data_IF_233245101660
#
_entry.id   IF_233245101660
#
_cell.length_a   1.000
_cell.length_b   1.000
_cell.length_c   1.000
_cell.angle_alpha   90.00
_cell.angle_beta   90.00
_cell.angle_gamma   90.00
#
_symmetry.space_group_name_H-M   'P 1'
#
loop_
_entity.id
_entity.type
_entity.pdbx_description
1 polymer ?
#
# COMPACT_ATOMS: atom_id res chain seq x y z
N UNK A 1 22.09 43.08 3.93
CA UNK A 1 22.14 41.79 4.27
C UNK A 1 21.09 41.06 4.67
N UNK A 2 20.95 41.13 3.48
CA UNK A 2 19.23 40.13 3.22
C UNK A 2 18.44 40.03 2.13
N UNK A 3 19.52 39.25 0.87
CA UNK A 3 19.31 38.52 -0.13
C UNK A 3 19.36 37.24 -0.17
N UNK A 4 20.11 36.62 1.27
CA UNK A 4 19.83 35.14 1.28
C UNK A 4 19.15 34.52 2.00
N UNK A 5 18.27 35.39 2.96
CA UNK A 5 17.37 35.14 3.90
C UNK A 5 15.91 34.44 3.28
N UNK A 6 15.65 34.39 1.94
CA UNK A 6 14.38 34.18 1.27
C UNK A 6 14.34 32.92 0.63
N UNK A 7 15.29 32.27 0.69
CA UNK A 7 15.66 30.75 0.32
C UNK A 7 15.78 29.85 1.38
N UNK A 8 15.05 30.31 2.51
CA UNK A 8 15.04 29.75 3.84
C UNK A 8 13.92 29.88 4.63
N UNK A 9 12.93 30.37 4.29
CA UNK A 9 11.65 30.26 4.58
C UNK A 9 10.44 29.49 3.78
N UNK A 10 10.57 29.31 3.16
CA UNK A 10 9.63 28.44 2.08
C UNK A 10 8.81 27.22 2.59
N UNK A 11 7.58 27.66 3.05
CA UNK A 11 6.13 26.76 3.23
C UNK A 11 6.48 25.08 2.33
N UNK A 12 6.94 24.31 2.90
CA UNK A 12 6.79 23.18 2.25
C UNK A 12 6.06 22.48 1.22
N UNK A 13 5.27 23.24 0.86
CA UNK A 13 3.63 23.27 -0.10
C UNK A 13 3.87 24.00 -1.36
N UNK A 14 4.45 25.65 -1.41
CA UNK A 14 4.79 26.39 -2.38
C UNK A 14 5.18 25.81 -3.69
N UNK A 15 4.02 25.49 -4.78
CA UNK A 15 4.82 25.46 -5.83
C UNK A 15 5.89 26.25 -6.16
N UNK A 16 6.39 25.72 -7.18
CA UNK A 16 7.74 27.42 -7.87
C UNK A 16 6.47 27.69 -8.89
N UNK A 17 5.72 27.36 -9.63
CA UNK A 17 4.70 28.28 -10.36
C UNK A 17 3.48 28.54 -9.48
N UNK A 18 3.25 28.34 -8.21
CA UNK A 18 2.68 29.08 -7.86
C UNK A 18 2.85 30.92 -7.22
N UNK A 19 2.62 31.50 -8.46
CA UNK A 19 2.92 33.29 -8.88
C UNK A 19 1.80 33.78 -8.24
N UNK A 20 1.68 35.07 -7.01
CA UNK A 20 0.66 35.13 -6.42
C UNK A 20 1.25 36.82 -6.33
N UNK A 21 1.85 37.48 -6.92
CA UNK A 21 2.72 39.00 -7.23
C UNK A 21 3.42 38.99 -8.57
N UNK A 22 3.43 40.24 -8.47
CA UNK A 22 4.30 40.54 -10.04
C UNK A 22 5.88 40.95 -9.43
N UNK A 23 6.03 40.74 -8.57
CA UNK A 23 7.49 41.10 -7.64
C UNK A 23 8.57 39.09 -7.89
N UNK A 24 7.21 38.37 -7.61
CA UNK A 24 7.92 36.65 -7.64
C UNK A 24 7.62 36.74 -9.15
N UNK A 25 7.13 37.36 -10.27
CA UNK A 25 7.11 37.25 -11.51
C UNK A 25 8.68 37.71 -12.51
N UNK A 26 8.56 38.51 -11.74
CA UNK A 26 10.54 39.74 -12.08
C UNK A 26 11.41 38.74 -11.63
N UNK A 27 10.95 38.28 -10.19
CA UNK A 27 12.27 37.74 -10.14
C UNK A 27 12.72 36.21 -10.54
N UNK A 28 11.20 35.42 -11.08
CA UNK A 28 11.27 34.14 -11.78
C UNK A 28 11.77 34.72 -13.45
N UNK A 29 11.66 35.45 -13.64
CA UNK A 29 12.05 36.17 -15.10
C UNK A 29 13.09 36.40 -15.56
N UNK A 30 13.70 36.90 -13.89
CA UNK A 30 15.40 37.36 -13.86
C UNK A 30 16.24 36.02 -13.87
N UNK A 31 16.02 35.75 -12.85
CA UNK A 31 16.70 33.99 -13.17
C UNK A 31 16.56 33.09 -13.96
N UNK A 32 15.49 32.97 -14.51
CA UNK A 32 15.67 32.14 -15.80
C UNK A 32 16.64 32.37 -16.82
N UNK A 33 16.48 34.46 -17.24
CA UNK A 33 17.12 35.10 -18.11
C UNK A 33 18.83 34.80 -17.78
N UNK A 34 19.11 34.32 -16.76
CA UNK A 34 20.96 34.64 -16.06
C UNK A 34 21.26 33.17 -16.15
N UNK A 35 20.44 32.20 -16.11
CA UNK A 35 20.31 30.67 -16.32
C UNK A 35 20.80 30.40 -17.86
N UNK A 36 19.49 30.92 -18.76
CA UNK A 36 19.75 30.92 -19.78
C UNK A 36 21.31 31.23 -20.43
N UNK A 37 21.14 32.80 -20.16
CA UNK A 37 22.47 32.91 -20.06
C UNK A 37 23.89 32.59 -19.93
N UNK A 38 23.73 32.23 -19.16
CA UNK A 38 25.24 31.28 -18.39
C UNK A 38 25.35 29.81 -18.98
N UNK A 39 24.34 28.94 -19.49
CA UNK A 39 24.02 27.98 -20.46
C UNK A 39 24.41 28.21 -22.02
N UNK A 40 24.77 29.39 -22.67
CA UNK A 40 24.52 30.38 -23.71
C UNK A 40 26.39 30.22 -23.53
N UNK A 41 26.41 31.00 -22.50
CA UNK A 41 28.29 31.15 -22.36
C UNK A 41 28.77 29.91 -22.69
N UNK A 42 28.20 28.86 -21.32
CA UNK A 42 29.06 27.53 -21.65
C UNK A 42 28.94 27.07 -22.71
N UNK A 43 28.25 26.78 -23.24
CA UNK A 43 27.98 26.13 -24.64
C UNK A 43 29.58 26.58 -25.79
N UNK A 44 28.80 28.07 -25.91
CA UNK A 44 29.97 29.15 -26.45
C UNK A 44 31.68 28.81 -25.83
N UNK A 45 31.92 28.52 -25.16
CA UNK A 45 33.25 28.67 -24.21
C UNK A 45 33.64 26.95 -24.85
N UNK A 46 32.34 26.19 -24.37
CA UNK A 46 32.90 24.01 -24.85
C UNK A 46 33.15 24.15 -26.35
N UNK A 47 32.45 24.92 -27.55
CA UNK A 47 32.45 24.65 -28.77
C UNK A 47 33.58 25.56 -29.10
N UNK A 48 34.18 26.94 -28.64
CA UNK A 48 35.27 27.67 -28.84
C UNK A 48 36.62 26.59 -28.46
N UNK A 49 36.33 25.67 -27.40
CA UNK A 49 37.98 24.89 -26.96
C UNK A 49 37.61 23.46 -27.91
N UNK A 50 36.51 23.21 -28.36
CA UNK A 50 36.52 22.25 -29.31
C UNK A 50 37.35 22.73 -30.55
N UNK A 51 36.94 23.64 -31.51
CA UNK A 51 37.12 24.40 -32.33
C UNK A 51 38.75 24.41 -32.19
N UNK A 52 38.96 24.83 -30.71
CA UNK A 52 40.58 25.05 -30.80
C UNK A 52 41.42 23.72 -30.72
N UNK A 53 40.72 23.29 -30.19
CA UNK A 53 41.43 21.61 -29.80
C UNK A 53 42.03 21.17 -31.34
N UNK A 54 40.77 20.94 -32.41
CA UNK A 54 40.92 20.93 -33.82
C UNK A 54 42.00 21.69 -34.22
N UNK A 55 42.30 22.85 -34.07
CA UNK A 55 42.77 24.09 -35.01
C UNK A 55 44.34 23.25 -34.08
N UNK A 56 44.42 23.15 -32.96
CA UNK A 56 46.04 22.73 -32.54
C UNK A 56 46.17 21.59 -32.95
N UNK A 57 45.79 20.93 -33.64
CA UNK A 57 45.65 19.08 -34.33
C UNK A 57 45.81 18.34 -32.53
N UNK A 58 45.50 18.97 -31.79
CA UNK A 58 45.29 17.86 -30.47
C UNK A 58 44.28 16.65 -30.89
N UNK A 59 44.20 16.14 -31.79
CA UNK A 59 42.99 15.17 -31.94
C UNK A 59 43.74 13.67 -31.57
N UNK A 60 42.65 13.44 -30.41
CA UNK A 60 43.33 11.70 -29.96
C UNK A 60 43.43 10.81 -30.74
N UNK A 61 44.60 10.07 -30.91
CA UNK A 61 44.76 9.05 -31.83
C UNK A 61 43.67 8.08 -32.02
N UNK A 62 43.20 7.66 -32.96
CA UNK A 62 42.07 6.67 -33.00
C UNK A 62 42.89 5.35 -32.00
N UNK A 63 42.05 5.45 -31.19
CA UNK A 63 41.81 3.99 -30.48
C UNK A 63 41.81 2.69 -31.16
N UNK A 64 42.88 1.28 -30.91
CA UNK A 64 42.74 0.26 -31.65
C UNK A 64 41.48 -0.13 -31.25
N UNK A 65 40.94 -0.87 -32.23
CA UNK A 65 40.08 -1.94 -32.08
C UNK A 65 40.01 -3.03 -31.10
N UNK A 66 39.50 -2.83 -30.26
CA UNK A 66 39.51 -3.96 -29.24
C UNK A 66 38.87 -5.41 -29.85
N UNK A 67 39.56 -6.43 -29.74
CA UNK A 67 39.25 -7.61 -30.28
C UNK A 67 38.11 -8.75 -29.45
N UNK A 68 38.40 -8.58 -28.38
CA UNK A 68 36.84 -8.89 -27.29
C UNK A 68 35.12 -8.99 -27.68
N UNK A 69 35.19 -9.89 -27.88
CA UNK A 69 33.85 -10.13 -27.48
C UNK A 69 32.77 -9.47 -26.71
N UNK A 70 31.72 -9.06 -27.03
CA UNK A 70 30.79 -8.21 -26.04
C UNK A 70 30.59 -8.92 -24.75
N UNK A 71 30.22 -9.79 -24.86
CA UNK A 71 30.23 -11.14 -23.68
C UNK A 71 31.50 -11.05 -22.65
N UNK A 72 32.58 -10.78 -23.32
CA UNK A 72 34.03 -10.81 -22.69
C UNK A 72 34.42 -9.63 -22.09
N UNK A 73 33.57 -8.46 -22.99
CA UNK A 73 33.59 -6.97 -22.13
C UNK A 73 32.61 -6.86 -20.85
N UNK A 74 31.72 -7.35 -21.04
CA UNK A 74 30.37 -7.47 -20.01
C UNK A 74 31.09 -7.77 -18.75
N UNK A 75 31.80 -9.62 -18.76
CA UNK A 75 32.09 -10.50 -17.76
C UNK A 75 33.45 -10.02 -16.97
N UNK A 76 34.60 -9.59 -17.96
CA UNK A 76 35.57 -8.59 -17.55
C UNK A 76 36.28 -10.00 -16.84
N UNK A 77 36.42 -11.63 -18.25
CA UNK A 77 36.94 -12.35 -17.49
C UNK A 77 38.21 -12.55 -18.33
N UNK A 78 39.30 -12.98 -17.73
CA UNK A 78 40.42 -13.56 -18.53
C UNK A 78 40.04 -15.10 -19.06
N UNK A 79 41.17 -15.63 -19.90
CA UNK A 79 40.94 -17.14 -20.38
C UNK A 79 42.20 -18.01 -19.14
N UNK A 80 41.15 -18.84 -18.75
CA UNK A 80 41.55 -19.86 -18.36
C UNK A 80 43.33 -19.89 -18.36
N UNK A 81 43.62 -20.17 -19.55
CA UNK A 81 44.95 -20.40 -19.85
C UNK A 81 45.87 -19.19 -18.66
N UNK A 82 45.57 -18.17 -18.74
CA UNK A 82 46.23 -17.23 -17.96
C UNK A 82 46.11 -17.14 -16.14
N UNK A 83 45.23 -18.19 -16.25
CA UNK A 83 44.91 -17.91 -14.84
C UNK A 83 46.06 -18.12 -13.76
N UNK A 84 47.42 -18.69 -14.06
CA UNK A 84 48.54 -19.11 -13.77
C UNK A 84 49.27 -17.59 -13.25
N UNK A 85 49.19 -16.71 -14.23
CA UNK A 85 49.53 -15.61 -14.10
C UNK A 85 49.06 -14.14 -13.23
N UNK A 86 47.87 -14.82 -12.51
CA UNK A 86 47.03 -14.09 -12.31
C UNK A 86 46.82 -14.70 -10.51
N UNK A 87 47.67 -15.80 -10.36
CA UNK A 87 47.98 -16.07 -9.06
C UNK A 87 48.33 -14.95 -8.13
N UNK A 88 48.42 -14.47 -7.09
CA UNK A 88 48.48 -13.87 -5.81
C UNK A 88 49.76 -14.83 -5.39
N UNK A 89 51.25 -14.14 -4.59
CA UNK A 89 52.20 -14.88 -4.54
C UNK A 89 51.88 -15.79 -3.29
N UNK A 90 50.93 -15.59 -2.65
CA UNK A 90 50.45 -16.25 -1.39
C UNK A 90 49.13 -17.26 -1.22
N UNK A 91 49.61 -18.65 -0.83
CA UNK A 91 48.25 -19.81 -0.76
C UNK A 91 48.05 -19.82 0.90
N UNK A 92 46.51 -19.83 1.16
CA UNK A 92 46.15 -19.85 2.43
C UNK A 92 45.55 -21.23 2.57
N UNK A 93 46.30 -22.03 2.96
CA UNK A 93 45.55 -23.61 3.47
C UNK A 93 45.38 -24.22 2.25
N UNK A 94 46.46 -23.88 1.31
CA UNK A 94 46.51 -24.52 -0.31
C UNK A 94 45.18 -23.31 -1.08
N UNK A 95 44.79 -23.03 -1.04
CA UNK A 95 43.78 -22.01 -1.52
C UNK A 95 44.76 -20.96 -1.94
N UNK A 96 44.47 -20.50 -3.70
CA UNK A 96 45.55 -19.27 -4.21
C UNK A 96 44.40 -18.10 -4.48
N UNK A 97 44.21 -16.97 -4.38
CA UNK A 97 43.55 -15.92 -4.87
C UNK A 97 43.99 -15.45 -6.48
N UNK A 98 43.36 -14.81 -6.68
CA UNK A 98 43.62 -14.32 -8.48
C UNK A 98 43.00 -13.15 -8.41
N UNK A 99 43.89 -12.55 -8.64
CA UNK A 99 43.69 -10.81 -9.37
C UNK A 99 43.45 -10.55 -10.42
N UNK A 100 41.79 -10.69 -10.20
CA UNK A 100 40.51 -10.42 -11.27
C UNK A 100 40.55 -9.18 -11.46
N UNK A 101 40.19 -8.02 -12.59
CA UNK A 101 39.41 -7.02 -12.49
C UNK A 101 38.06 -7.26 -12.03
N UNK A 102 37.39 -6.79 -10.82
CA UNK A 102 36.37 -6.49 -11.33
C UNK A 102 35.26 -6.29 -12.26
N UNK A 103 33.88 -7.11 -12.50
CA UNK A 103 33.20 -7.14 -13.64
C UNK A 103 32.90 -5.49 -13.81
N UNK A 104 32.90 -5.11 -15.12
CA UNK A 104 32.67 -3.52 -15.54
C UNK A 104 30.94 -3.48 -15.27
N UNK A 105 30.20 -4.67 -15.55
CA UNK A 105 28.94 -4.60 -15.10
C UNK A 105 29.00 -4.25 -13.92
N UNK A 106 29.62 -5.26 -12.77
CA UNK A 106 29.29 -5.19 -11.30
C UNK A 106 29.30 -3.77 -10.83
N UNK A 107 30.34 -3.22 -11.47
CA UNK A 107 30.78 -1.47 -10.90
C UNK A 107 29.71 -0.73 -11.34
N UNK A 108 29.14 -0.64 -12.94
CA UNK A 108 28.14 0.01 -13.03
C UNK A 108 27.10 -0.06 -12.40
N UNK A 109 26.72 -1.38 -11.88
CA UNK A 109 25.61 -1.40 -10.58
C UNK A 109 25.82 -0.65 -9.69
N UNK A 110 26.86 -1.25 -8.93
CA UNK A 110 27.35 -0.80 -8.15
C UNK A 110 27.28 0.94 -7.85
N UNK A 111 27.83 1.21 -9.20
CA UNK A 111 27.88 3.23 -9.34
C UNK A 111 26.20 3.71 -9.25
N UNK A 112 25.24 2.49 -9.94
CA UNK A 112 24.24 3.16 -10.39
C UNK A 112 23.57 2.86 -8.78
N UNK A 113 23.61 2.44 -8.01
CA UNK A 113 23.06 2.49 -6.59
C UNK A 113 23.12 3.49 -5.56
N UNK A 114 24.46 3.61 -5.82
CA UNK A 114 24.55 5.31 -5.52
C UNK A 114 24.12 6.58 -5.66
N UNK A 115 24.41 6.03 -7.41
CA UNK A 115 23.73 7.40 -7.73
C UNK A 115 21.72 7.45 -7.53
N UNK A 116 21.21 6.36 -7.47
CA UNK A 116 19.63 6.25 -7.08
C UNK A 116 19.51 6.99 -5.60
N UNK A 117 20.46 5.98 -4.39
CA UNK A 117 20.88 6.54 -3.31
C UNK A 117 20.86 8.11 -2.87
N UNK A 118 21.62 9.08 -4.16
CA UNK A 118 21.03 10.28 -3.83
C UNK A 118 20.06 10.89 -4.58
N UNK A 119 19.93 10.56 -5.32
CA UNK A 119 18.51 10.54 -6.43
C UNK A 119 17.47 10.91 -4.87
N UNK A 120 17.25 9.47 -4.15
CA UNK A 120 15.89 8.90 -3.52
C UNK A 120 16.07 10.01 -2.39
N UNK A 121 17.67 10.46 -1.98
CA UNK A 121 17.71 11.53 -0.74
C UNK A 121 17.42 13.05 -0.97
N UNK A 122 17.40 13.15 -2.16
CA UNK A 122 16.98 14.63 -3.05
C UNK A 122 15.50 14.89 -2.85
N UNK A 123 14.77 13.67 -3.37
CA UNK A 123 13.43 13.66 -3.51
C UNK A 123 12.70 13.20 -2.62
N UNK A 124 12.70 12.62 -1.53
CA UNK A 124 12.12 12.36 -0.29
C UNK A 124 12.60 13.33 0.69
N UNK A 125 13.81 13.32 0.90
CA UNK A 125 14.47 14.27 2.49
C UNK A 125 14.40 15.18 1.95
N UNK A 126 15.21 16.16 0.85
CA UNK A 126 15.73 17.49 0.69
C UNK A 126 14.29 18.15 -0.08
N UNK A 127 14.05 17.72 -1.18
CA UNK A 127 13.23 18.53 -1.75
C UNK A 127 11.45 18.10 -1.56
N UNK A 128 11.45 16.96 -0.80
CA UNK A 128 10.17 16.48 -0.29
C UNK A 128 9.16 16.50 -1.29
N UNK A 129 9.64 16.10 -2.60
CA UNK A 129 8.66 16.00 -3.60
C UNK A 129 7.67 14.95 -3.56
N UNK A 130 8.41 13.31 -3.24
CA UNK A 130 8.29 12.08 -2.71
C UNK A 130 6.98 12.19 -1.33
N UNK A 131 5.89 11.80 -1.35
CA UNK A 131 5.34 11.74 0.09
C UNK A 131 6.41 10.18 0.82
N UNK A 132 6.36 10.58 2.38
CA UNK A 132 6.95 9.61 3.15
C UNK A 132 5.94 8.66 3.39
N UNK A 133 6.44 7.43 3.76
CA UNK A 133 4.82 6.08 4.29
C UNK A 133 3.97 6.71 5.36
N UNK A 134 4.44 7.55 6.36
CA UNK A 134 3.21 8.20 7.20
C UNK A 134 2.36 9.25 6.57
N UNK A 135 2.86 10.02 4.96
CA UNK A 135 2.10 11.00 4.33
C UNK A 135 1.19 9.91 4.33
N UNK A 136 1.71 9.52 2.75
CA UNK A 136 1.33 8.12 1.93
C UNK A 136 0.13 7.46 2.50
N UNK A 137 0.24 6.78 3.92
CA UNK A 137 -0.84 5.97 4.47
C UNK A 137 -2.42 7.17 5.34
N UNK A 138 -1.81 8.47 5.52
CA UNK A 138 -2.71 9.44 6.31
C UNK A 138 -3.62 9.75 4.44
N UNK A 139 -3.00 10.03 3.53
CA UNK A 139 -4.14 10.12 1.76
C UNK A 139 -4.97 9.11 1.69
N UNK A 140 -3.58 7.50 1.59
CA UNK A 140 -4.85 6.27 1.64
C UNK A 140 -6.07 6.33 2.53
N UNK A 141 -5.57 6.51 3.61
CA UNK A 141 -6.96 6.39 4.78
C UNK A 141 -7.93 7.29 4.58
N UNK A 142 -7.69 8.98 4.35
CA UNK A 142 -8.27 9.73 4.05
C UNK A 142 -8.77 9.33 2.23
N UNK A 143 -8.97 8.81 1.65
CA UNK A 143 -9.39 8.47 0.48
C UNK A 143 -10.15 7.83 0.98
N UNK A 144 -9.98 6.33 1.39
CA UNK A 144 -10.86 5.09 1.60
C UNK A 144 -11.81 5.58 2.71
N UNK A 145 -11.89 6.10 3.45
CA UNK A 145 -12.78 6.86 4.50
C UNK A 145 -13.65 7.69 3.85
N UNK A 146 -13.20 8.33 2.75
CA UNK A 146 -14.10 9.67 1.89
C UNK A 146 -15.17 8.24 1.20
N UNK A 147 -14.53 7.19 0.41
CA UNK A 147 -15.49 6.35 -0.04
C UNK A 147 -15.67 5.19 0.57
N UNK A 148 -15.87 4.95 2.25
CA UNK A 148 -16.40 4.89 3.03
C UNK A 148 -17.92 5.62 2.99
N UNK A 149 -17.66 6.93 3.42
CA UNK A 149 -18.75 8.02 3.74
C UNK A 149 -19.65 7.99 2.71
N UNK A 150 -18.96 7.67 0.93
CA UNK A 150 -20.41 7.94 -0.56
C UNK A 150 -20.55 6.56 0.23
N UNK A 151 -20.30 5.41 0.10
CA UNK A 151 -20.95 4.00 0.52
C UNK A 151 -22.08 4.55 1.04
N UNK A 152 -21.19 4.78 2.21
CA UNK A 152 -22.53 5.07 3.47
C UNK A 152 -23.53 5.69 3.11
N UNK A 153 -23.59 6.71 2.37
CA UNK A 153 -24.35 7.93 2.08
C UNK A 153 -25.42 7.03 0.90
N UNK A 154 -24.74 6.38 0.51
CA UNK A 154 -25.76 5.56 -0.71
C UNK A 154 -26.75 4.70 -0.26
N UNK A 155 -25.92 4.36 1.05
CA UNK A 155 -27.03 2.89 1.74
C UNK A 155 -27.16 3.42 2.97
N UNK A 156 -26.53 3.86 3.36
CA UNK A 156 -26.81 4.20 5.51
C UNK A 156 -28.18 5.16 5.12
N UNK A 157 -28.40 6.00 4.20
CA UNK A 157 -29.71 6.52 4.48
C UNK A 157 -31.11 5.69 4.71
N UNK A 158 -31.02 4.08 3.80
CA UNK A 158 -31.91 3.11 4.11
C UNK A 158 -31.83 2.62 4.68
N UNK A 159 -30.63 2.53 5.54
CA UNK A 159 -30.68 1.27 6.80
C UNK A 159 -30.19 1.29 7.71
N UNK A 160 -31.18 1.41 9.13
CA UNK A 160 -31.31 1.83 10.37
C UNK A 160 -32.01 0.78 11.40
N UNK A 161 -31.76 1.00 12.29
CA UNK A 161 -32.72 -0.13 13.24
C UNK A 161 -34.10 -0.43 12.97
N UNK A 162 -34.73 1.03 12.07
CA UNK A 162 -36.46 1.09 11.73
C UNK A 162 -36.59 1.11 10.45
N UNK A 163 -35.50 0.40 9.87
CA UNK A 163 -35.72 0.06 8.40
C UNK A 163 -34.66 -0.89 7.73
N UNK A 164 -34.31 -1.96 8.96
CA UNK A 164 -33.36 -3.02 8.65
C UNK A 164 -34.81 -4.51 8.40
N UNK A 165 -34.54 -4.96 7.14
CA UNK A 165 -35.01 -5.80 6.52
C UNK A 165 -34.45 -7.32 6.82
N UNK A 166 -35.38 -8.17 7.00
CA UNK A 166 -34.70 -9.73 6.46
C UNK A 166 -34.12 -10.00 5.03
N UNK A 167 -32.93 -10.14 4.79
CA UNK A 167 -32.47 -10.27 3.32
C UNK A 167 -31.88 -12.03 2.98
N UNK A 168 -32.89 -12.37 1.93
CA UNK A 168 -33.34 -13.48 1.86
C UNK A 168 -32.37 -13.90 0.11
N UNK A 169 -32.02 -13.30 -0.22
CA UNK A 169 -30.86 -13.03 -1.44
C UNK A 169 -29.69 -14.00 -1.39
N UNK A 170 -29.16 -14.60 -2.07
CA UNK A 170 -28.15 -15.71 -1.71
C UNK A 170 -26.73 -14.73 -1.82
N UNK A 171 -26.54 -14.12 -2.52
CA UNK A 171 -25.58 -12.70 -2.27
C UNK A 171 -25.47 -12.44 -1.07
N UNK A 172 -26.52 -12.00 -0.38
CA UNK A 172 -26.86 -11.16 0.74
C UNK A 172 -26.36 -12.24 2.01
N UNK A 173 -26.82 -13.29 1.84
CA UNK A 173 -26.51 -14.70 3.08
C UNK A 173 -25.00 -14.92 2.93
N UNK A 174 -24.26 -14.83 1.72
CA UNK A 174 -23.34 -15.83 1.30
C UNK A 174 -21.75 -14.15 2.01
N UNK A 175 -22.43 -12.74 1.78
CA UNK A 175 -21.37 -11.80 1.79
C UNK A 175 -21.66 -11.64 3.55
N UNK A 176 -23.21 -11.81 4.16
CA UNK A 176 -23.15 -12.08 5.52
C UNK A 176 -22.14 -13.36 6.31
N UNK A 177 -22.30 -14.25 5.45
CA UNK A 177 -21.67 -15.56 6.09
C UNK A 177 -19.95 -15.20 6.34
N UNK A 178 -19.95 -14.57 5.08
CA UNK A 178 -18.08 -14.46 4.84
C UNK A 178 -18.13 -13.37 6.12
N UNK A 179 -18.52 -12.53 6.23
CA UNK A 179 -18.25 -11.36 7.42
C UNK A 179 -18.61 -12.14 8.81
N UNK A 180 -19.44 -12.64 8.93
CA UNK A 180 -19.39 -13.51 10.07
C UNK A 180 -18.23 -14.76 10.48
N UNK A 181 -17.79 -15.56 9.39
CA UNK A 181 -16.80 -16.36 9.48
C UNK A 181 -15.15 -15.58 9.66
N UNK A 182 -15.82 -14.34 9.32
CA UNK A 182 -14.27 -13.85 9.74
C UNK A 182 -14.26 -12.86 11.28
N UNK A 183 -15.09 -12.53 11.71
CA UNK A 183 -15.32 -11.52 13.23
C UNK A 183 -16.02 -12.51 14.25
N UNK A 184 -17.24 -13.35 13.92
CA UNK A 184 -18.05 -13.88 14.91
C UNK A 184 -17.80 -15.57 15.57
N UNK A 185 -16.94 -15.69 14.84
CA UNK A 185 -16.92 -17.43 14.84
C UNK A 185 -15.76 -17.71 16.28
N UNK A 186 -15.10 -16.98 16.54
CA UNK A 186 -14.26 -16.96 17.60
C UNK A 186 -15.29 -17.50 18.57
N UNK A 187 -15.95 -16.75 19.04
CA UNK A 187 -17.12 -16.70 20.55
C UNK A 187 -18.52 -17.67 19.60
N UNK A 188 -18.90 -17.47 18.58
CA UNK A 188 -20.12 -18.21 18.23
C UNK A 188 -19.88 -19.51 17.96
N UNK A 189 -18.76 -20.09 17.37
CA UNK A 189 -18.36 -21.05 16.96
C UNK A 189 -18.52 -20.95 15.12
N UNK A 190 -17.82 -21.68 13.91
CA UNK A 190 -18.31 -21.64 12.72
C UNK A 190 -19.65 -22.06 12.27
N UNK A 191 -20.38 -22.78 12.92
CA UNK A 191 -21.46 -23.06 12.60
C UNK A 191 -22.64 -21.97 13.24
N UNK A 192 -22.40 -21.47 14.04
CA UNK A 192 -23.28 -20.40 14.99
C UNK A 192 -23.84 -21.13 16.30
N UNK A 193 -22.94 -22.07 16.45
CA UNK A 193 -23.41 -23.43 17.48
C UNK A 193 -22.82 -22.92 18.88
N UNK A 194 -22.62 -21.91 19.42
CA UNK A 194 -22.02 -21.13 20.23
C UNK A 194 -20.66 -21.66 20.54
N UNK A 195 -20.00 -21.28 22.00
CA UNK A 195 -19.33 -21.50 22.74
C UNK A 195 -19.24 -19.99 23.76
N UNK A 196 -18.00 -19.67 23.74
CA UNK A 196 -17.89 -18.39 24.79
C UNK A 196 -19.02 -17.58 24.34
N UNK A 197 -19.75 -17.03 22.91
CA UNK A 197 -21.03 -16.74 23.25
C UNK A 197 -22.27 -17.76 23.10
N UNK A 198 -23.08 -16.80 23.07
CA UNK A 198 -24.72 -18.17 22.88
C UNK A 198 -24.63 -18.44 21.49
N UNK A 199 -25.54 -19.57 21.35
CA UNK A 199 -26.06 -20.10 20.53
C UNK A 199 -26.69 -19.40 19.43
N UNK A 200 -26.54 -19.42 18.35
CA UNK A 200 -27.28 -18.62 17.46
C UNK A 200 -27.92 -19.23 16.67
N UNK A 201 -28.17 -20.90 16.79
CA UNK A 201 -28.93 -21.97 15.79
C UNK A 201 -30.52 -22.29 16.62
N UNK A 202 -30.39 -21.44 17.78
CA UNK A 202 -31.83 -22.04 18.30
C UNK A 202 -32.89 -21.08 18.68
N UNK A 203 -34.04 -21.35 19.07
CA UNK A 203 -35.38 -20.38 19.05
C UNK A 203 -35.34 -19.60 20.07
N UNK A 204 -34.14 -19.19 21.16
CA UNK A 204 -34.09 -18.61 22.30
C UNK A 204 -32.73 -17.85 22.23
N UNK A 205 -33.20 -16.29 22.78
CA UNK A 205 -32.64 -15.20 22.76
C UNK A 205 -32.38 -14.52 23.85
N UNK A 206 -31.61 -14.05 24.09
CA UNK A 206 -30.73 -13.09 25.37
C UNK A 206 -31.44 -11.19 25.22
N UNK A 207 -31.46 -10.99 23.43
CA UNK A 207 -30.91 -9.44 23.78
C UNK A 207 -32.47 -9.57 22.43
N UNK A 208 -33.41 -10.46 22.07
CA UNK A 208 -33.99 -10.58 21.07
C UNK A 208 -33.92 -11.23 19.76
N UNK A 209 -34.80 -11.68 19.30
CA UNK A 209 -34.25 -12.86 18.06
C UNK A 209 -35.36 -11.95 16.67
N UNK A 210 -35.41 -10.53 16.40
CA UNK A 210 -36.12 -10.38 15.68
C UNK A 210 -34.80 -9.51 14.29
N UNK A 211 -34.58 -8.91 13.60
CA UNK A 211 -34.12 -8.69 12.38
C UNK A 211 -33.13 -6.94 13.08
N UNK A 212 -34.27 -6.77 13.70
CA UNK A 212 -33.93 -5.07 14.32
C UNK A 212 -32.96 -5.01 15.44
N UNK A 213 -33.52 -6.41 16.57
CA UNK A 213 -32.91 -6.58 17.56
C UNK A 213 -31.33 -7.34 17.13
N UNK A 214 -31.17 -8.23 16.75
CA UNK A 214 -30.02 -8.39 15.85
C UNK A 214 -29.53 -7.32 15.74
N UNK A 215 -30.01 -6.89 14.64
CA UNK A 215 -28.78 -5.44 14.16
C UNK A 215 -28.46 -4.81 15.26
N UNK A 216 -29.16 -3.80 16.00
CA UNK A 216 -29.06 -3.37 16.90
C UNK A 216 -27.70 -4.28 18.61
N UNK A 217 -27.91 -5.13 18.56
CA UNK A 217 -26.59 -6.25 19.22
C UNK A 217 -25.76 -5.92 18.50
N UNK A 218 -25.71 -6.38 17.52
CA UNK A 218 -24.10 -6.30 16.94
C UNK A 218 -23.76 -4.82 16.19
N UNK A 219 -24.40 -3.62 16.21
CA UNK A 219 -24.14 -2.54 16.08
C UNK A 219 -23.52 -2.34 17.35
N UNK A 220 -24.30 -1.95 18.38
CA UNK A 220 -23.90 -1.50 19.71
C UNK A 220 -23.35 -2.28 20.41
N UNK A 221 -23.33 -3.35 20.27
CA UNK A 221 -22.73 -4.42 21.34
C UNK A 221 -23.49 -4.65 22.03
N UNK A 222 -22.70 -5.95 23.19
CA UNK A 222 -23.02 -6.33 24.72
C UNK A 222 -21.95 -6.37 25.44
N UNK A 223 -21.01 -4.73 25.47
CA UNK A 223 -19.77 -4.71 26.56
C UNK A 223 -20.27 -5.62 27.67
N UNK A 224 -21.05 -5.44 28.53
CA UNK A 224 -21.37 -6.01 29.94
C UNK A 224 -21.30 -8.20 30.20
N UNK A 225 -21.94 -7.96 28.59
CA UNK A 225 -21.36 -9.37 28.81
C UNK A 225 -20.36 -10.20 27.61
N UNK A 226 -19.74 -8.95 27.23
CA UNK A 226 -18.51 -9.14 26.58
C UNK A 226 -18.37 -8.99 25.27
N UNK A 227 -19.49 -9.26 24.26
CA UNK A 227 -19.80 -8.64 22.79
C UNK A 227 -19.48 -7.10 22.83
N UNK A 228 -18.02 -6.70 21.49
CA UNK A 228 -18.08 -5.68 21.44
C UNK A 228 -18.94 -4.97 20.23
N UNK A 229 -19.25 -3.35 20.11
CA UNK A 229 -19.59 -3.03 19.21
C UNK A 229 -19.07 -3.24 18.15
N UNK A 230 -19.44 -3.30 17.07
CA UNK A 230 -19.22 -3.55 14.86
C UNK A 230 -19.04 -1.88 14.39
N UNK A 231 -20.02 -1.39 15.28
CA UNK A 231 -20.35 0.14 14.37
C UNK A 231 -19.09 1.05 13.63
N UNK A 232 -17.74 0.49 13.90
CA UNK A 232 -16.72 1.30 13.30
C UNK A 232 -15.79 0.66 12.67
N UNK A 233 -16.30 -1.00 12.40
CA UNK A 233 -15.59 -2.26 11.87
C UNK A 233 -16.70 -2.49 10.39
N UNK A 234 -17.97 -2.49 10.76
CA UNK A 234 -18.81 -2.89 9.93
C UNK A 234 -19.74 -2.00 9.43
N UNK A 235 -20.50 -1.36 8.18
CA UNK A 235 -21.60 -0.73 7.85
C UNK A 235 -22.51 -1.34 8.11
N UNK A 236 -23.86 -0.16 7.80
CA UNK A 236 -24.94 -0.97 8.41
C UNK A 236 -25.49 -1.90 7.12
N UNK A 237 -25.32 -1.95 5.93
CA UNK A 237 -25.37 -3.07 4.98
C UNK A 237 -24.75 -4.38 5.26
N UNK A 238 -23.60 -4.33 5.78
CA UNK A 238 -22.73 -5.40 6.51
C UNK A 238 -23.23 -5.98 7.64
N UNK A 239 -23.70 -4.84 8.70
CA UNK A 239 -24.47 -5.39 9.75
C UNK A 239 -25.45 -6.41 9.70
N UNK A 240 -26.63 -6.00 8.52
CA UNK A 240 -27.97 -6.49 7.97
C UNK A 240 -27.55 -7.54 7.39
N UNK A 241 -26.46 -7.60 6.63
CA UNK A 241 -26.62 -9.54 5.83
C UNK A 241 -25.99 -10.18 7.04
N UNK A 242 -24.79 -9.80 7.72
CA UNK A 242 -24.11 -10.67 8.95
C UNK A 242 -25.79 -11.15 9.67
N UNK A 243 -26.50 -10.31 10.27
CA UNK A 243 -28.43 -10.27 10.57
C UNK A 243 -29.21 -11.51 9.89
N UNK A 244 -28.87 -10.94 9.17
CA UNK A 244 -29.96 -11.81 8.35
C UNK A 244 -28.86 -13.68 7.53
N UNK A 245 -27.71 -13.70 7.60
CA UNK A 245 -27.30 -15.13 8.23
C UNK A 245 -27.53 -15.75 9.04
N UNK A 246 -27.09 -14.82 10.48
CA UNK A 246 -27.20 -15.39 11.74
C UNK A 246 -28.88 -15.51 11.83
N UNK A 247 -30.21 -15.32 11.68
CA UNK A 247 -30.94 -15.72 11.36
C UNK A 247 -31.45 -16.55 10.38
N UNK A 248 -30.73 -16.96 9.48
CA UNK A 248 -31.14 -18.28 8.37
C UNK A 248 -30.50 -19.34 8.98
N UNK A 249 -29.56 -19.28 9.63
CA UNK A 249 -29.05 -20.24 11.12
C UNK A 249 -29.91 -20.80 11.69
N UNK A 250 -30.84 -19.87 12.42
CA UNK A 250 -32.39 -20.90 12.80
C UNK A 250 -32.46 -22.19 12.92
N UNK A 251 -32.77 -23.08 13.45
CA UNK A 251 -33.38 -24.47 13.01
C UNK A 251 -31.99 -25.31 12.53
N UNK A 252 -30.66 -24.84 12.54
CA UNK A 252 -29.70 -25.50 12.26
C UNK A 252 -29.21 -26.59 13.47
N UNK A 253 -29.01 -27.59 13.40
CA UNK A 253 -28.70 -28.85 14.59
C UNK A 253 -27.00 -28.86 14.76
N UNK A 254 -25.71 -28.38 14.24
CA UNK A 254 -24.81 -28.50 14.70
C UNK A 254 -24.39 -29.44 15.68
N UNK A 255 -23.13 -29.62 15.38
CA UNK A 255 -22.92 -31.03 16.75
C UNK A 255 -22.31 -29.88 17.58
N UNK A 256 -22.36 -30.13 18.71
CA UNK A 256 -22.04 -29.52 20.33
C UNK A 256 -22.36 -28.22 20.08
N UNK A 257 -23.61 -27.75 19.99
CA UNK A 257 -24.96 -26.84 19.96
C UNK A 257 -24.99 -26.49 21.75
N UNK A 258 -24.78 -25.19 22.16
CA UNK A 258 -24.17 -24.88 23.42
C UNK A 258 -26.54 -24.78 23.79
N UNK A 259 -26.54 -25.28 25.14
CA UNK A 259 -27.86 -25.32 25.97
C UNK A 259 -28.71 -23.70 25.67
N UNK A 260 -29.76 -23.80 25.13
CA UNK A 260 -30.24 -23.17 24.71
C UNK A 260 -30.40 -21.45 26.29
N UNK A 261 -30.61 -20.54 25.72
CA UNK A 261 -30.27 -19.68 26.26
C UNK A 261 -30.81 -18.07 26.23
N UNK A 262 -32.08 -17.66 27.23
CA UNK A 262 -32.38 -16.58 26.89
C UNK A 262 -34.35 -17.35 26.72
N UNK A 263 -35.19 -15.93 26.39
CA UNK A 263 -36.64 -16.28 26.22
C UNK A 263 -36.79 -17.40 24.47
N UNK A 264 -37.35 -17.85 24.66
CA UNK A 264 -38.16 -18.68 23.36
C UNK A 264 -39.10 -17.57 22.73
N UNK A 265 -38.41 -17.04 21.46
CA UNK A 265 -38.85 -16.16 20.42
C UNK A 265 -39.90 -16.94 19.38
N UNK A 266 -40.80 -16.36 18.60
CA UNK A 266 -41.24 -17.45 17.39
C UNK A 266 -40.54 -16.42 16.16
N UNK A 267 -39.87 -17.24 15.24
CA UNK A 267 -39.13 -16.73 14.50
C UNK A 267 -39.87 -15.26 13.84
N UNK A 268 -39.61 -14.18 13.55
CA UNK A 268 -39.66 -13.26 12.16
C UNK A 268 -39.55 -13.36 11.33
N UNK A 269 -38.95 -14.47 10.68
CA UNK A 269 -38.70 -14.70 8.99
C UNK A 269 -39.09 -16.29 8.92
N UNK A 270 -39.94 -16.14 7.70
CA UNK A 270 -40.54 -17.08 7.07
C UNK A 270 -39.65 -18.51 7.02
N UNK A 271 -39.79 -19.71 7.67
CA UNK A 271 -38.85 -20.90 7.68
C UNK A 271 -38.11 -21.25 6.07
N UNK A 272 -36.68 -21.51 6.03
CA UNK A 272 -36.07 -21.88 5.25
C UNK A 272 -36.56 -23.41 5.31
N UNK A 273 -37.86 -23.54 4.24
CA UNK A 273 -37.80 -25.22 3.98
C UNK A 273 -36.93 -25.83 2.60
N UNK A 274 -36.11 -25.10 2.56
CA UNK A 274 -34.93 -25.51 1.30
C UNK A 274 -33.33 -25.82 2.51
N UNK A 275 -33.76 -26.86 2.60
CA UNK A 275 -31.94 -27.62 2.76
C UNK A 275 -30.83 -27.33 2.12
N UNK A 276 -30.14 -25.92 2.87
CA UNK A 276 -28.85 -25.68 2.42
C UNK A 276 -28.11 -26.79 2.75
N UNK A 277 -27.45 -27.67 1.83
CA UNK A 277 -26.94 -29.00 1.89
C UNK A 277 -25.45 -28.14 2.27
N UNK A 278 -24.73 -28.85 3.88
CA UNK A 278 -23.76 -28.26 3.64
C UNK A 278 -22.67 -29.27 3.18
N UNK A 279 -21.94 -29.01 2.57
CA UNK A 279 -21.31 -29.26 1.27
C UNK A 279 -19.80 -29.34 1.94
#
# INVERSE_FOLDING_TARGET
MNLFLIFLSSDPVRSIWAIESGEELALLLLATLLLVGMIMVAFVAVYLMLILRKALGQEPAAKPVDPRTLWQRIAGLHALSQEKDLTLEHAYDGIEELDNPTPPWFMSLFYSTIAFGVVYLFVFHVFKVGDLQTAEYTQEVAMADQQREIYIKKVAGSINENTVAFMKEPKALDAGKAAFLQSCVACHGQQGQGGVGPNLTDEYWLHGGTIKAVFHTITEGVPEKGMMSWKKQLNPLQVQQVASYILSLQGTKPAGAKAPQGTKEVPNVPAQTDKVAVR
#
